data_IF_037503208156
#
_entry.id   IF_037503208156
#
_cell.length_a   1.000
_cell.length_b   1.000
_cell.length_c   1.000
_cell.angle_alpha   90.00
_cell.angle_beta   90.00
_cell.angle_gamma   90.00
#
_symmetry.space_group_name_H-M   'P 1'
#
loop_
_entity.id
_entity.type
_entity.pdbx_description
1 polymer ?
#
# COMPACT_ATOMS: atom_id res chain seq x y z
N UNK A 1 -68.82 -13.31 -6.35
CA UNK A 1 -69.28 -11.99 -6.63
C UNK A 1 -67.97 -11.32 -7.14
N UNK A 2 -68.61 -10.76 -8.55
CA UNK A 2 -69.39 -9.88 -9.48
C UNK A 2 -69.16 -8.79 -8.98
N UNK A 3 -68.28 -7.60 -9.31
CA UNK A 3 -69.06 -6.73 -9.85
C UNK A 3 -68.02 -6.21 -11.37
N UNK A 4 -68.79 -6.16 -12.79
CA UNK A 4 -68.49 -6.21 -13.75
C UNK A 4 -68.14 -4.64 -14.17
N UNK A 5 -67.40 -4.71 -15.46
CA UNK A 5 -67.87 -3.20 -16.56
C UNK A 5 -67.47 -1.91 -16.25
N UNK A 6 -66.11 -1.10 -16.68
CA UNK A 6 -66.00 -0.42 -17.72
C UNK A 6 -64.91 -0.27 -18.58
N UNK A 7 -65.93 -0.79 -19.79
CA UNK A 7 -65.06 -0.32 -21.32
C UNK A 7 -65.27 0.75 -21.57
N UNK A 8 -64.36 1.85 -21.91
CA UNK A 8 -64.90 3.14 -22.47
C UNK A 8 -63.50 4.13 -21.73
N UNK A 9 -62.42 4.64 -22.83
CA UNK A 9 -61.65 5.17 -23.04
C UNK A 9 -60.83 4.75 -24.11
N UNK A 10 -61.28 4.19 -25.69
CA UNK A 10 -60.60 4.20 -26.64
C UNK A 10 -60.52 5.76 -26.78
N UNK A 11 -58.79 6.00 -27.08
CA UNK A 11 -58.25 7.24 -27.11
C UNK A 11 -56.72 7.26 -27.48
N UNK A 12 -56.24 6.59 -28.32
CA UNK A 12 -55.51 6.75 -29.61
C UNK A 12 -53.99 7.48 -28.71
N UNK A 13 -53.21 7.58 -28.34
CA UNK A 13 -51.98 8.07 -27.98
C UNK A 13 -50.95 7.71 -29.29
N UNK A 14 -51.31 8.44 -30.21
CA UNK A 14 -50.47 8.75 -31.17
C UNK A 14 -49.07 8.52 -31.06
N UNK A 15 -48.08 7.43 -31.46
CA UNK A 15 -46.94 7.62 -31.87
C UNK A 15 -46.31 8.29 -32.63
N UNK A 16 -46.38 9.58 -32.56
CA UNK A 16 -45.68 10.29 -33.17
C UNK A 16 -45.31 11.73 -32.44
N UNK A 17 -44.22 12.20 -31.59
CA UNK A 17 -43.80 13.77 -31.64
C UNK A 17 -42.74 13.32 -30.72
N UNK A 18 -41.31 13.03 -30.64
CA UNK A 18 -40.12 13.46 -30.51
C UNK A 18 -39.25 13.15 -31.40
N UNK A 19 -39.51 14.48 -32.57
CA UNK A 19 -38.12 14.28 -33.29
C UNK A 19 -36.67 14.23 -32.93
N UNK A 20 -35.91 13.26 -32.59
CA UNK A 20 -34.40 13.42 -31.99
C UNK A 20 -34.01 13.97 -33.17
N UNK A 21 -33.36 15.07 -32.39
CA UNK A 21 -32.40 15.84 -32.85
C UNK A 21 -30.81 15.08 -32.99
N UNK A 22 -30.79 15.28 -34.24
CA UNK A 22 -29.25 14.25 -34.54
C UNK A 22 -27.66 14.87 -33.18
N UNK A 23 -28.03 15.93 -33.13
CA UNK A 23 -27.18 16.07 -31.50
C UNK A 23 -26.85 15.89 -30.74
N UNK A 24 -28.63 15.37 -30.12
CA UNK A 24 -28.64 14.79 -28.86
C UNK A 24 -27.73 13.42 -28.75
N UNK A 25 -27.81 12.55 -29.68
CA UNK A 25 -27.80 11.29 -29.80
C UNK A 25 -25.53 11.31 -29.78
N UNK A 26 -24.92 12.30 -30.55
CA UNK A 26 -23.64 12.68 -30.50
C UNK A 26 -23.31 12.96 -28.84
N UNK A 27 -24.12 13.95 -28.14
CA UNK A 27 -23.68 14.17 -27.25
C UNK A 27 -23.39 13.36 -25.68
N UNK A 28 -24.82 12.60 -25.76
CA UNK A 28 -24.84 11.20 -24.89
C UNK A 28 -24.01 10.31 -25.48
N UNK A 29 -23.32 9.74 -27.02
CA UNK A 29 -21.94 8.98 -26.95
C UNK A 29 -21.02 9.49 -26.61
N UNK A 30 -20.46 10.50 -26.37
CA UNK A 30 -19.34 11.49 -26.42
C UNK A 30 -19.23 11.19 -24.45
N UNK A 31 -20.34 11.29 -24.05
CA UNK A 31 -20.26 11.03 -22.61
C UNK A 31 -20.26 9.73 -22.30
N UNK A 32 -20.94 8.65 -23.11
CA UNK A 32 -20.26 7.39 -22.70
C UNK A 32 -19.02 7.10 -23.33
N UNK A 33 -18.28 7.67 -23.88
CA UNK A 33 -16.98 7.24 -23.91
C UNK A 33 -16.44 7.91 -23.26
N UNK A 34 -16.69 9.09 -22.75
CA UNK A 34 -15.81 9.95 -21.23
C UNK A 34 -16.07 9.05 -20.25
N UNK A 35 -17.11 8.02 -19.82
CA UNK A 35 -17.27 7.24 -18.92
C UNK A 35 -16.30 6.00 -19.04
N UNK A 36 -15.79 5.36 -20.02
CA UNK A 36 -15.03 4.41 -20.23
C UNK A 36 -13.30 4.10 -20.15
N UNK A 37 -12.90 5.43 -19.90
CA UNK A 37 -11.58 5.47 -19.24
C UNK A 37 -11.28 5.37 -17.85
N UNK A 38 -11.51 4.54 -17.38
CA UNK A 38 -11.10 4.26 -15.97
C UNK A 38 -9.85 3.83 -15.86
N UNK A 39 -8.91 4.71 -16.03
CA UNK A 39 -7.71 3.81 -15.21
C UNK A 39 -7.69 3.24 -14.23
N UNK A 40 -7.35 1.83 -13.72
CA UNK A 40 -7.12 1.71 -12.90
C UNK A 40 -5.63 2.02 -12.31
N UNK A 41 -6.35 3.02 -10.96
CA UNK A 41 -4.87 3.50 -10.26
C UNK A 41 -4.54 2.23 -9.58
N UNK A 42 -3.05 1.54 -9.72
CA UNK A 42 -2.64 0.86 -8.95
C UNK A 42 -1.82 1.46 -7.90
N UNK A 43 -2.03 2.24 -6.53
CA UNK A 43 -1.14 2.44 -5.81
C UNK A 43 -0.24 1.64 -5.11
N UNK A 44 0.60 1.50 -5.82
CA UNK A 44 1.65 0.56 -5.14
C UNK A 44 2.73 1.89 -4.19
N UNK A 45 2.26 1.62 -2.74
CA UNK A 45 2.63 1.98 -1.67
C UNK A 45 4.30 2.19 -0.89
N UNK A 46 4.45 0.58 -1.48
CA UNK A 46 5.68 0.09 -1.22
C UNK A 46 6.81 1.37 -1.49
N UNK A 47 7.76 1.23 -0.32
CA UNK A 47 9.39 1.84 -0.96
C UNK A 47 10.47 1.11 -0.96
N UNK A 48 11.32 0.49 -1.81
CA UNK A 48 11.98 0.07 -1.51
C UNK A 48 13.90 0.51 -2.12
N UNK A 49 14.26 0.30 -0.82
CA UNK A 49 16.02 0.75 -0.75
C UNK A 49 16.64 -0.89 -1.31
N UNK A 50 17.73 -0.72 -2.14
CA UNK A 50 18.31 -2.12 -2.73
C UNK A 50 19.74 -1.39 -2.26
N UNK A 51 20.63 -2.26 -1.40
CA UNK A 51 22.00 -2.29 -1.72
C UNK A 51 22.64 -3.53 -1.93
N UNK A 52 23.41 -2.84 -2.63
CA UNK A 52 24.45 -3.81 -3.29
C UNK A 52 25.91 -4.07 -2.40
N UNK A 53 26.09 -5.57 -2.93
CA UNK A 53 27.46 -5.69 -2.15
C UNK A 53 27.56 -5.68 -0.73
N UNK A 54 26.24 -6.27 0.22
CA UNK A 54 26.12 -6.74 1.62
C UNK A 54 25.66 -7.62 1.73
N UNK A 55 25.98 -8.03 2.77
CA UNK A 55 25.25 -9.71 3.59
C UNK A 55 24.27 -9.30 4.89
N UNK A 56 23.17 -10.13 4.85
CA UNK A 56 21.97 -10.09 5.69
C UNK A 56 21.99 -9.50 7.03
N UNK A 57 23.29 -10.08 7.67
CA UNK A 57 23.77 -9.69 8.83
C UNK A 57 24.03 -8.36 9.52
N UNK A 58 24.92 -7.83 8.36
CA UNK A 58 25.05 -6.20 8.39
C UNK A 58 24.55 -5.40 7.86
N UNK A 59 23.40 -5.46 7.24
CA UNK A 59 22.11 -5.15 6.88
C UNK A 59 21.44 -5.26 8.45
N UNK A 60 20.78 -5.73 9.09
CA UNK A 60 20.50 -6.33 9.87
C UNK A 60 20.74 -5.29 11.22
N UNK A 61 21.83 -5.69 11.50
CA UNK A 61 22.33 -4.85 12.31
C UNK A 61 22.93 -3.04 12.53
N UNK A 62 22.94 -2.86 10.93
CA UNK A 62 22.60 -1.06 10.21
C UNK A 62 21.65 -0.40 10.62
N UNK A 63 20.36 -1.75 10.02
CA UNK A 63 19.21 -1.22 10.48
C UNK A 63 18.58 -1.04 12.15
N UNK A 64 19.08 -2.26 12.83
CA UNK A 64 18.86 -1.89 14.62
C UNK A 64 19.63 -0.78 14.79
N UNK A 65 21.05 0.03 14.68
CA UNK A 65 21.26 0.63 14.48
C UNK A 65 20.86 2.24 14.56
N UNK A 66 20.38 2.35 12.79
CA UNK A 66 19.72 3.85 12.66
C UNK A 66 18.47 3.76 13.52
N UNK A 67 17.67 2.66 13.72
CA UNK A 67 16.51 2.93 14.73
C UNK A 67 16.35 3.52 15.91
N UNK A 68 17.55 2.93 16.98
CA UNK A 68 18.24 3.29 17.89
C UNK A 68 18.83 4.89 17.95
N UNK A 69 19.53 4.53 16.74
CA UNK A 69 19.70 6.56 16.58
C UNK A 69 18.78 7.14 16.15
N UNK A 70 17.53 7.34 16.43
CA UNK A 70 16.43 7.84 16.24
C UNK A 70 15.72 8.02 17.60
N UNK A 71 16.12 7.37 18.44
CA UNK A 71 15.78 7.37 19.79
C UNK A 71 14.88 6.42 19.87
N UNK A 72 14.63 5.56 19.27
CA UNK A 72 13.30 4.49 19.17
C UNK A 72 13.82 3.25 19.39
N UNK A 73 13.00 2.05 19.79
CA UNK A 73 13.28 0.72 20.12
C UNK A 73 12.64 -0.14 19.20
N UNK A 74 13.25 -1.26 18.83
CA UNK A 74 12.82 -2.35 18.48
C UNK A 74 12.08 -3.04 18.97
N UNK A 75 10.49 -3.30 18.77
CA UNK A 75 9.43 -3.94 19.70
C UNK A 75 9.55 -5.71 18.87
N UNK A 76 9.99 -5.86 17.88
CA UNK A 76 9.70 -7.23 17.52
C UNK A 76 10.53 -7.22 16.62
N UNK A 77 11.24 -8.15 15.63
CA UNK A 77 11.46 -8.88 15.03
C UNK A 77 10.97 -9.97 14.44
N UNK A 78 10.23 -9.95 13.37
CA UNK A 78 9.49 -11.13 12.88
C UNK A 78 10.71 -11.87 11.50
N UNK A 79 10.69 -13.35 12.01
CA UNK A 79 11.52 -14.13 11.11
C UNK A 79 10.49 -14.71 9.92
N UNK A 80 10.43 -13.65 8.72
CA UNK A 80 9.45 -13.90 7.82
C UNK A 80 9.72 -14.87 6.72
N UNK A 81 11.26 -15.27 6.34
CA UNK A 81 11.50 -16.62 6.05
C UNK A 81 11.15 -18.16 6.79
N UNK A 82 11.53 -18.10 7.69
CA UNK A 82 11.31 -19.13 8.48
C UNK A 82 9.74 -19.43 8.35
N UNK A 83 9.06 -18.56 8.78
CA UNK A 83 7.75 -18.39 9.27
C UNK A 83 7.35 -19.11 7.70
N UNK A 84 7.59 -18.80 6.57
CA UNK A 84 7.16 -19.55 5.74
C UNK A 84 7.66 -20.42 5.16
N UNK A 85 8.52 -20.83 5.47
CA UNK A 85 9.87 -22.29 5.75
C UNK A 85 8.56 -23.42 6.71
N UNK A 86 7.84 -22.78 7.56
CA UNK A 86 7.62 -23.55 8.37
C UNK A 86 5.64 -24.03 8.26
N UNK A 87 5.31 -22.97 7.43
CA UNK A 87 4.07 -22.35 7.47
C UNK A 87 3.48 -22.99 5.73
N UNK A 88 4.00 -23.16 4.37
CA UNK A 88 4.40 -23.94 3.43
C UNK A 88 2.73 -23.88 2.85
N UNK A 89 1.98 -23.11 2.82
CA UNK A 89 0.91 -23.44 2.20
C UNK A 89 1.08 -22.71 0.78
N UNK A 90 0.63 -24.35 0.04
CA UNK A 90 0.71 -24.49 -1.48
C UNK A 90 2.32 -24.85 -1.96
N UNK A 91 3.86 -25.35 -1.66
CA UNK A 91 4.40 -25.80 -2.08
C UNK A 91 5.37 -25.53 -2.79
N UNK A 92 4.47 -23.70 -2.98
CA UNK A 92 5.99 -22.88 -3.87
C UNK A 92 7.59 -23.10 -2.78
N UNK A 93 8.36 -22.56 -4.76
CA UNK A 93 10.07 -22.14 -3.39
C UNK A 93 9.60 -20.90 -2.67
N UNK A 94 10.76 -20.83 -1.71
CA UNK A 94 10.86 -19.58 -1.25
C UNK A 94 11.59 -18.72 -1.94
N UNK A 95 11.63 -17.34 -2.24
CA UNK A 95 11.65 -16.88 -2.77
C UNK A 95 12.90 -16.08 -2.11
N UNK A 96 12.84 -15.88 -0.54
CA UNK A 96 14.28 -15.37 0.23
C UNK A 96 15.00 -16.21 0.35
N UNK A 97 16.44 -15.15 0.40
CA UNK A 97 17.75 -15.84 1.13
C UNK A 97 17.55 -16.10 2.66
N UNK A 98 17.20 -14.80 2.94
CA UNK A 98 16.99 -14.36 4.56
C UNK A 98 15.49 -13.17 3.59
N UNK A 99 14.39 -13.20 5.23
CA UNK A 99 14.01 -11.96 4.96
C UNK A 99 13.32 -11.95 6.46
N UNK A 100 13.52 -10.69 7.07
CA UNK A 100 12.85 -10.41 7.83
C UNK A 100 12.00 -8.83 8.23
N UNK A 101 11.30 -8.81 9.30
CA UNK A 101 10.02 -7.59 9.14
C UNK A 101 10.48 -6.96 11.15
N UNK A 102 11.55 -5.91 10.71
CA UNK A 102 11.59 -5.30 12.13
C UNK A 102 10.55 -4.14 12.58
N UNK A 103 10.19 -4.08 13.46
CA UNK A 103 9.06 -3.07 13.93
C UNK A 103 9.58 -2.59 15.46
N UNK A 104 8.96 -1.35 15.15
CA UNK A 104 9.39 -0.43 15.74
C UNK A 104 8.64 1.01 16.28
N UNK A 105 8.32 1.22 17.39
CA UNK A 105 6.90 2.57 17.89
C UNK A 105 7.79 3.77 18.03
N UNK A 106 7.53 4.79 17.84
CA UNK A 106 7.39 6.37 18.40
C UNK A 106 6.45 6.62 18.98
N UNK A 107 5.64 6.68 20.14
CA UNK A 107 5.26 6.74 20.96
C UNK A 107 4.21 8.04 20.67
N UNK A 108 5.52 9.11 20.74
CA UNK A 108 5.35 10.50 20.39
C UNK A 108 4.45 10.89 18.65
N UNK A 109 5.08 9.71 17.96
CA UNK A 109 4.66 10.25 16.82
C UNK A 109 3.11 9.32 16.36
N UNK A 110 3.19 8.51 17.05
CA UNK A 110 1.71 7.05 17.61
C UNK A 110 0.78 8.36 18.21
N UNK A 111 0.72 9.00 19.16
CA UNK A 111 0.17 9.89 19.35
C UNK A 111 -0.37 11.33 18.65
N UNK A 112 0.49 11.57 17.96
CA UNK A 112 0.44 12.55 16.45
C UNK A 112 -0.51 12.13 15.98
N UNK A 113 -0.63 10.90 15.21
CA UNK A 113 -1.46 10.23 13.84
C UNK A 113 -2.61 9.87 14.32
N UNK A 114 -3.17 9.35 16.15
CA UNK A 114 -3.87 8.94 16.47
C UNK A 114 -5.54 10.30 16.64
N UNK A 115 -4.06 11.34 17.28
CA UNK A 115 -4.93 12.83 17.24
C UNK A 115 -5.83 13.15 16.27
N UNK A 116 -4.48 12.94 15.22
CA UNK A 116 -5.33 13.62 13.72
C UNK A 116 -6.43 12.65 13.32
N UNK A 117 -6.43 11.60 13.26
CA UNK A 117 -7.55 10.36 13.24
C UNK A 117 -7.61 8.79 13.68
N UNK A 118 -8.23 8.07 14.70
CA UNK A 118 -8.30 7.57 15.42
C UNK A 118 -7.98 6.15 14.41
N UNK A 119 -8.16 5.86 13.38
CA UNK A 119 -8.03 5.33 12.09
C UNK A 119 -6.77 5.33 11.99
N UNK A 120 -6.03 6.06 12.06
CA UNK A 120 -4.10 6.25 12.06
C UNK A 120 -3.64 5.00 12.59
N UNK A 121 -4.22 4.28 13.89
CA UNK A 121 -3.89 3.51 14.68
C UNK A 121 -3.22 2.02 13.85
N UNK A 122 -3.46 2.44 12.78
CA UNK A 122 -3.13 1.62 11.56
C UNK A 122 -1.64 1.48 11.24
N UNK A 123 -1.26 2.44 11.58
CA UNK A 123 0.12 3.28 11.47
C UNK A 123 1.43 2.60 12.43
N UNK A 124 0.77 2.13 13.57
CA UNK A 124 1.60 2.03 14.12
C UNK A 124 1.16 0.41 15.07
N UNK A 125 2.65 -0.49 14.80
CA UNK A 125 3.77 -0.42 14.49
C UNK A 125 4.20 0.12 13.64
N UNK A 126 5.56 1.50 13.15
CA UNK A 126 6.31 1.11 11.41
C UNK A 126 6.52 -0.01 11.41
N UNK A 127 7.34 -0.44 10.66
CA UNK A 127 7.50 -1.35 10.01
C UNK A 127 9.12 -1.10 8.77
N UNK A 128 9.97 -2.33 9.03
CA UNK A 128 10.92 -2.16 7.51
C UNK A 128 11.26 -3.78 7.48
N UNK A 129 10.54 -4.26 6.12
CA UNK A 129 11.25 -5.56 5.90
C UNK A 129 12.63 -5.39 5.30
N UNK A 130 13.58 -6.19 6.22
CA UNK A 130 14.71 -6.35 5.34
C UNK A 130 15.16 -8.07 4.59
N UNK A 131 15.21 -7.96 3.39
CA UNK A 131 15.22 -9.12 3.01
C UNK A 131 16.70 -9.27 1.62
N UNK A 132 17.12 -10.53 1.72
CA UNK A 132 18.18 -10.87 -0.02
C UNK A 132 16.78 -12.09 -0.88
N UNK A 133 16.80 -11.92 -1.88
CA UNK A 133 16.53 -12.93 -2.79
C UNK A 133 17.32 -13.96 -3.31
N UNK A 134 16.94 -14.84 -3.64
CA UNK A 134 17.87 -16.64 -3.84
C UNK A 134 18.06 -16.10 -4.86
N UNK A 135 17.93 -15.44 -6.17
CA UNK A 135 18.83 -15.22 -7.21
C UNK A 135 19.84 -14.15 -7.19
N UNK A 136 19.92 -13.22 -5.85
CA UNK A 136 20.50 -12.21 -5.74
C UNK A 136 21.27 -11.90 -4.38
N UNK A 137 21.84 -13.46 -4.31
CA UNK A 137 22.08 -13.27 -2.85
C UNK A 137 22.89 -12.00 -1.55
N UNK A 138 23.77 -11.06 -2.95
CA UNK A 138 24.06 -10.24 -2.83
C UNK A 138 23.93 -8.58 -2.66
N UNK A 139 22.12 -8.81 -3.06
CA UNK A 139 20.93 -7.68 -3.33
C UNK A 139 20.61 -7.77 -2.02
N UNK A 140 20.47 -6.93 -1.11
CA UNK A 140 19.81 -6.63 0.37
C UNK A 140 18.49 -5.12 -0.19
N UNK A 141 17.72 -5.87 0.37
CA UNK A 141 16.16 -4.85 -0.20
C UNK A 141 15.69 -4.43 1.61
N UNK A 142 16.11 -3.35 2.03
CA UNK A 142 15.00 -2.40 3.10
C UNK A 142 13.88 -1.93 2.16
N UNK A 143 12.18 -2.50 2.94
CA UNK A 143 11.19 -1.99 2.28
C UNK A 143 10.34 -1.51 3.34
N UNK A 144 9.64 -0.43 3.23
CA UNK A 144 8.47 -0.57 4.27
C UNK A 144 7.57 0.43 3.33
N UNK A 145 5.89 0.55 3.84
CA UNK A 145 4.81 0.88 3.45
C UNK A 145 4.89 2.33 3.76
N UNK A 146 4.48 3.42 2.35
CA UNK A 146 4.66 4.66 2.95
C UNK A 146 3.15 5.16 3.86
N UNK A 147 3.49 5.67 4.76
CA UNK A 147 2.12 6.00 5.39
C UNK A 147 1.53 7.39 4.79
N UNK A 148 2.09 7.72 3.52
CA UNK A 148 1.53 8.76 2.53
C UNK A 148 1.94 10.46 3.25
N UNK A 149 1.06 11.26 2.67
CA UNK A 149 1.41 12.93 3.16
C UNK A 149 0.18 13.31 3.28
N UNK A 150 -1.52 13.40 3.64
CA UNK A 150 -2.45 13.99 3.60
C UNK A 150 -2.21 14.60 5.25
N UNK A 151 -1.37 14.10 6.04
CA UNK A 151 -1.66 14.96 7.47
C UNK A 151 -0.26 15.11 7.41
N UNK A 152 0.05 15.83 8.54
CA UNK A 152 1.21 16.34 9.44
C UNK A 152 2.23 15.18 10.02
N UNK A 153 1.64 14.29 10.94
CA UNK A 153 1.87 13.11 11.22
C UNK A 153 2.26 11.81 10.36
N UNK A 154 1.25 11.99 9.36
CA UNK A 154 1.79 11.06 8.15
C UNK A 154 3.09 11.48 7.63
N UNK A 155 3.79 13.13 7.01
CA UNK A 155 4.77 13.82 6.65
C UNK A 155 5.76 12.87 7.63
N UNK A 156 5.59 13.13 8.68
CA UNK A 156 6.74 13.13 9.84
C UNK A 156 6.95 11.51 9.40
N UNK A 157 6.02 10.94 9.72
CA UNK A 157 6.04 9.16 9.56
C UNK A 157 7.14 8.61 8.84
N UNK A 158 6.48 9.52 7.46
CA UNK A 158 7.21 9.15 5.70
C UNK A 158 8.88 9.40 6.18
N UNK A 159 8.94 10.39 7.24
CA UNK A 159 10.36 11.44 6.84
C UNK A 159 11.01 10.33 7.75
N UNK A 160 10.66 9.89 8.87
CA UNK A 160 11.15 9.19 10.07
C UNK A 160 11.92 7.48 9.38
N UNK A 161 10.76 6.95 8.45
CA UNK A 161 11.00 5.60 7.84
C UNK A 161 12.20 6.28 6.71
N UNK A 162 11.85 7.26 5.42
CA UNK A 162 13.36 7.29 4.63
C UNK A 162 14.10 7.79 5.73
N UNK A 163 14.63 8.55 6.79
CA UNK A 163 16.13 8.21 7.61
C UNK A 163 16.53 7.45 7.63
N UNK A 164 15.77 6.39 8.14
CA UNK A 164 16.13 5.09 8.99
C UNK A 164 17.20 4.56 8.29
N UNK A 165 15.87 4.23 6.56
CA UNK A 165 16.24 3.30 5.63
C UNK A 165 17.49 4.02 5.07
N UNK A 166 17.55 5.07 4.81
CA UNK A 166 18.77 5.78 4.29
C UNK A 166 20.07 5.62 5.32
N UNK A 167 19.60 5.63 6.33
CA UNK A 167 20.99 5.02 7.49
C UNK A 167 21.34 4.13 7.43
N UNK A 168 20.80 3.22 7.29
CA UNK A 168 20.74 1.91 7.30
C UNK A 168 21.63 0.98 5.87
N UNK A 169 20.95 1.64 5.25
CA UNK A 169 21.32 1.61 4.01
C UNK A 169 23.14 2.01 3.57
N UNK A 170 23.13 3.33 4.32
CA UNK A 170 24.48 3.45 4.36
C UNK A 170 25.44 3.02 5.02
N UNK A 171 25.35 2.42 6.41
CA UNK A 171 26.10 1.54 7.43
C UNK A 171 25.85 0.29 6.85
N UNK A 172 25.36 -0.43 6.33
CA UNK A 172 25.33 -1.77 5.09
C UNK A 172 26.71 -1.90 4.43
N UNK A 173 26.52 -0.71 3.87
CA UNK A 173 27.59 -0.54 2.61
C UNK A 173 29.24 -0.29 3.17
N UNK A 174 29.07 0.47 4.21
CA UNK A 174 30.79 0.43 4.95
C UNK A 174 31.16 -0.79 5.55
N UNK A 175 30.33 -1.81 5.74
CA UNK A 175 31.16 -3.23 6.80
C UNK A 175 31.23 -4.16 5.77
N UNK A 176 31.56 -4.11 4.07
CA UNK A 176 31.71 -4.65 3.56
C UNK A 176 33.04 -4.33 2.70
#
# INVERSE_FOLDING_TARGET
>A
MNRPDNELLRQMFSVHLFGTSLGASHFFLVFLVLLGISTPTIADDTVVVTVTHSDFRTAHDGLIEAIESEGLVVGNTLPFRDMLARTAVGGGAIPYGEAEIIQFCSSVLAAELVREDPRQLTLCPLSVALYSLVEKPTEIHLAYRSPGGSTAGRRRAESLLQRIVRRAAGLARLHW
#
